data_IF_388774395316
#
_entry.id   IF_388774395316
#
_cell.length_a   1.000
_cell.length_b   1.000
_cell.length_c   1.000
_cell.angle_alpha   90.00
_cell.angle_beta   90.00
_cell.angle_gamma   90.00
#
_symmetry.space_group_name_H-M   'P 1'
#
loop_
_entity.id
_entity.type
_entity.pdbx_description
1 polymer ?
#
# COMPACT_ATOMS: atom_id res chain seq x y z
N UNK A 1 -39.81 -16.81 -21.95
CA UNK A 1 -38.79 -15.79 -22.33
C UNK A 1 -38.16 -15.61 -21.23
N UNK A 2 -36.81 -15.13 -21.42
CA UNK A 2 -35.73 -14.76 -20.21
C UNK A 2 -36.15 -13.40 -19.80
N UNK A 3 -36.28 -12.85 -18.49
CA UNK A 3 -36.69 -11.18 -18.97
C UNK A 3 -35.54 -10.42 -18.69
N UNK A 4 -33.89 -10.96 -18.24
CA UNK A 4 -32.73 -10.53 -17.66
C UNK A 4 -31.61 -11.38 -18.19
N UNK A 5 -30.67 -10.53 -17.81
CA UNK A 5 -29.51 -10.70 -18.50
C UNK A 5 -28.60 -11.61 -17.46
N UNK A 6 -28.27 -12.64 -17.35
CA UNK A 6 -27.95 -13.44 -16.69
C UNK A 6 -26.26 -13.48 -16.69
N UNK A 7 -25.62 -13.72 -15.31
CA UNK A 7 -24.14 -13.84 -14.95
C UNK A 7 -23.31 -15.24 -15.32
N UNK A 8 -22.83 -15.28 -15.47
CA UNK A 8 -21.58 -16.65 -15.43
C UNK A 8 -22.21 -17.46 -14.25
N UNK A 9 -21.87 -18.62 -14.34
CA UNK A 9 -22.13 -19.68 -13.25
C UNK A 9 -20.23 -19.61 -12.93
N UNK A 10 -20.74 -19.72 -11.30
CA UNK A 10 -19.45 -19.44 -10.38
C UNK A 10 -18.38 -20.41 -10.24
N UNK A 11 -19.28 -21.73 -10.45
CA UNK A 11 -18.64 -22.88 -10.40
C UNK A 11 -17.73 -23.33 -12.27
N UNK A 12 -17.71 -22.49 -12.99
CA UNK A 12 -17.37 -22.24 -14.25
C UNK A 12 -16.07 -21.94 -14.30
N UNK A 13 -15.03 -23.28 -14.79
CA UNK A 13 -13.47 -22.87 -14.67
C UNK A 13 -13.05 -22.52 -16.24
N UNK A 14 -12.39 -21.82 -16.27
CA UNK A 14 -11.50 -21.60 -18.21
C UNK A 14 -10.45 -23.23 -18.04
N UNK A 15 -9.78 -23.17 -18.99
CA UNK A 15 -8.70 -23.99 -20.38
C UNK A 15 -7.56 -23.49 -18.99
N UNK A 16 -7.78 -22.10 -19.34
CA UNK A 16 -6.21 -21.70 -18.37
C UNK A 16 -6.92 -20.58 -17.72
N UNK A 17 -6.46 -20.13 -16.50
CA UNK A 17 -6.57 -18.46 -15.86
C UNK A 17 -6.70 -17.32 -16.33
N UNK A 18 -7.23 -16.60 -16.91
CA UNK A 18 -6.75 -15.41 -16.85
C UNK A 18 -5.45 -14.36 -16.44
N UNK A 19 -4.85 -14.00 -17.16
CA UNK A 19 -3.68 -12.55 -16.45
C UNK A 19 -4.38 -12.00 -15.92
N UNK A 20 -3.47 -10.98 -15.24
CA UNK A 20 -3.90 -10.04 -14.14
C UNK A 20 -4.05 -8.50 -15.18
N UNK A 21 -3.37 -8.72 -16.43
CA UNK A 21 -3.88 -7.69 -17.29
C UNK A 21 -4.65 -7.69 -17.88
N UNK A 22 -5.52 -8.40 -18.03
CA UNK A 22 -6.97 -9.09 -18.42
C UNK A 22 -7.98 -8.17 -17.38
N UNK A 23 -7.60 -8.17 -16.26
CA UNK A 23 -8.32 -7.77 -15.77
C UNK A 23 -8.30 -6.15 -15.62
N UNK A 24 -6.99 -5.67 -15.66
CA UNK A 24 -7.33 -4.16 -15.57
C UNK A 24 -6.79 -3.26 -16.80
N UNK A 25 -7.75 -2.69 -17.08
CA UNK A 25 -8.06 -1.39 -18.07
C UNK A 25 -6.92 -0.84 -18.69
N UNK A 26 -6.05 -0.53 -19.98
CA UNK A 26 -5.21 0.07 -20.22
C UNK A 26 -5.38 1.43 -19.78
N UNK A 27 -6.31 2.02 -19.15
CA UNK A 27 -6.69 3.18 -19.29
C UNK A 27 -6.89 3.29 -17.32
N UNK A 28 -6.80 2.51 -16.86
CA UNK A 28 -6.79 2.55 -15.71
C UNK A 28 -5.92 3.06 -14.45
N UNK A 29 -5.88 4.40 -13.58
CA UNK A 29 -5.02 4.96 -12.80
C UNK A 29 -3.47 4.10 -12.75
N UNK A 30 -3.80 2.87 -11.94
CA UNK A 30 -2.68 1.94 -11.66
C UNK A 30 -1.22 2.02 -12.63
N UNK A 31 -1.57 1.72 -14.17
CA UNK A 31 -0.65 1.57 -15.10
C UNK A 31 -0.07 3.20 -14.70
N UNK A 32 -0.43 4.09 -14.92
CA UNK A 32 0.57 5.36 -14.64
C UNK A 32 1.09 5.48 -13.60
N UNK A 33 0.71 4.99 -12.17
CA UNK A 33 1.44 4.74 -10.69
C UNK A 33 2.62 4.43 -10.78
N UNK A 34 2.39 2.50 -11.55
CA UNK A 34 3.25 1.42 -12.41
C UNK A 34 4.76 2.23 -12.61
N UNK A 35 4.71 3.18 -14.11
CA UNK A 35 5.28 3.32 -14.83
C UNK A 35 5.76 4.92 -14.18
N UNK A 36 5.15 5.66 -13.40
CA UNK A 36 5.89 7.00 -13.05
C UNK A 36 6.92 6.23 -11.72
N UNK A 37 6.62 5.19 -11.06
CA UNK A 37 7.04 4.87 -9.51
C UNK A 37 8.84 4.14 -10.33
N UNK A 38 8.63 3.15 -11.25
CA UNK A 38 9.72 2.75 -12.48
C UNK A 38 10.69 3.64 -12.64
N UNK A 39 9.98 5.12 -13.07
CA UNK A 39 10.69 6.62 -13.63
C UNK A 39 11.53 6.76 -12.59
N UNK A 40 11.27 6.81 -11.59
CA UNK A 40 11.65 7.19 -10.02
C UNK A 40 13.23 6.59 -9.65
N UNK A 41 14.02 7.34 -9.44
CA UNK A 41 15.42 7.40 -8.83
C UNK A 41 15.37 7.18 -7.45
N UNK A 42 14.93 6.18 -7.10
CA UNK A 42 14.57 6.32 -5.52
C UNK A 42 16.12 5.92 -4.77
N UNK A 43 17.18 5.96 -5.51
CA UNK A 43 18.26 6.45 -4.55
C UNK A 43 18.77 7.08 -4.68
N UNK A 44 18.21 8.50 -5.35
CA UNK A 44 18.77 10.03 -5.10
C UNK A 44 17.48 10.40 -4.00
N UNK A 45 16.39 9.84 -4.36
CA UNK A 45 15.35 10.73 -3.66
C UNK A 45 15.52 9.88 -1.97
N UNK A 46 16.55 9.30 -1.72
CA UNK A 46 16.89 9.14 -0.47
C UNK A 46 15.67 7.50 -0.10
N UNK A 47 15.34 6.80 -0.74
CA UNK A 47 15.08 5.62 -0.23
C UNK A 47 15.80 4.81 0.42
N UNK A 48 15.66 4.68 1.60
CA UNK A 48 16.43 3.78 2.50
C UNK A 48 16.03 1.72 1.84
N UNK A 49 17.26 0.90 1.54
CA UNK A 49 17.22 -0.56 1.54
C UNK A 49 16.92 -0.30 -0.25
N UNK A 50 17.28 0.80 -0.95
CA UNK A 50 16.76 0.58 -2.46
C UNK A 50 18.53 0.07 -3.43
N UNK A 51 19.58 -0.26 -1.64
CA UNK A 51 20.39 -0.77 -2.23
C UNK A 51 20.21 -2.28 -1.34
N UNK A 52 19.76 -3.39 -1.57
CA UNK A 52 19.83 -4.55 -0.95
C UNK A 52 20.31 -4.93 0.39
N UNK A 53 20.41 -5.28 1.57
CA UNK A 53 21.32 -5.78 2.55
C UNK A 53 22.24 -7.30 2.28
N UNK A 54 23.83 -7.13 2.26
CA UNK A 54 24.51 -8.77 1.80
C UNK A 54 23.85 -9.47 2.88
N UNK A 55 23.10 -9.63 3.41
CA UNK A 55 22.93 -11.00 4.73
C UNK A 55 20.81 -10.72 5.20
N UNK A 56 20.50 -11.16 5.55
CA UNK A 56 19.29 -11.96 6.13
C UNK A 56 17.95 -12.17 4.74
N UNK A 57 16.78 -12.09 5.38
CA UNK A 57 15.53 -12.33 4.94
C UNK A 57 15.61 -11.27 3.89
N UNK A 58 15.04 -11.50 1.57
CA UNK A 58 15.22 -10.67 1.48
C UNK A 58 14.10 -9.66 1.66
N UNK A 59 14.61 -7.95 1.95
CA UNK A 59 13.49 -7.31 1.81
C UNK A 59 12.68 -6.69 0.59
N UNK A 60 11.26 -6.31 0.70
CA UNK A 60 10.67 -5.55 -0.10
C UNK A 60 11.26 -4.42 -0.91
N UNK A 61 11.46 -4.52 -2.28
CA UNK A 61 12.05 -3.24 -2.90
C UNK A 61 11.21 -1.98 -2.48
N UNK A 62 11.89 -1.16 -2.33
CA UNK A 62 11.14 0.31 -2.05
C UNK A 62 10.26 0.86 -3.42
N UNK A 63 10.27 0.36 -4.01
CA UNK A 63 9.10 1.14 -5.54
C UNK A 63 7.89 0.19 -5.20
N UNK A 64 8.05 -0.86 -4.89
CA UNK A 64 6.68 -1.76 -4.47
C UNK A 64 5.74 -1.05 -3.60
N UNK A 65 6.25 -1.14 -2.24
CA UNK A 65 5.83 -0.21 -1.02
C UNK A 65 5.99 1.32 -1.40
N UNK A 66 6.25 2.01 -2.04
CA UNK A 66 5.89 3.31 -2.76
C UNK A 66 4.73 3.08 -4.06
N UNK A 67 4.92 2.16 -4.57
CA UNK A 67 3.48 1.80 -5.21
C UNK A 67 2.06 1.29 -4.57
N UNK A 68 2.03 1.12 -3.73
CA UNK A 68 0.84 0.58 -2.58
C UNK A 68 0.34 1.90 -2.02
N UNK A 69 1.79 2.68 -1.26
CA UNK A 69 1.71 4.26 -0.72
C UNK A 69 0.48 5.04 -1.45
N UNK A 70 1.23 5.23 -3.13
CA UNK A 70 0.61 5.88 -4.09
C UNK A 70 -1.08 5.78 -4.92
N UNK A 71 -1.27 3.91 -4.31
CA UNK A 71 -2.45 3.38 -4.54
C UNK A 71 -3.22 3.96 -3.44
N UNK A 72 -2.69 3.73 -1.90
CA UNK A 72 -3.44 4.40 -0.88
C UNK A 72 -3.73 5.95 -0.81
N UNK A 73 -3.01 6.65 -1.21
CA UNK A 73 -3.45 8.32 -1.25
C UNK A 73 -4.60 8.58 -2.67
N UNK A 74 -4.33 7.44 -4.13
CA UNK A 74 -5.54 7.87 -5.02
C UNK A 74 -6.81 6.92 -4.22
N UNK A 75 -7.00 6.02 -3.41
CA UNK A 75 -8.15 5.11 -2.48
C UNK A 75 -8.49 6.13 -1.86
N UNK A 76 -8.04 6.75 -1.18
CA UNK A 76 -8.03 7.61 0.05
C UNK A 76 -8.04 6.26 1.52
N UNK A 77 -7.10 5.21 1.16
CA UNK A 77 -7.03 4.24 2.11
C UNK A 77 -5.97 4.41 3.07
N UNK A 78 -6.07 4.82 3.91
CA UNK A 78 -5.07 5.65 5.13
C UNK A 78 -4.29 4.73 6.13
N UNK A 79 -5.10 3.54 6.18
CA UNK A 79 -4.66 2.84 7.34
C UNK A 79 -3.60 1.22 6.40
N UNK A 80 -2.79 1.26 7.24
CA UNK A 80 -1.91 0.26 6.64
C UNK A 80 -2.44 -1.23 6.94
N UNK A 81 -3.03 -1.43 7.74
CA UNK A 81 -4.31 -2.90 7.77
C UNK A 81 -5.29 -2.81 6.65
N UNK A 82 -5.31 -1.66 5.91
CA UNK A 82 -6.54 -1.82 5.48
C UNK A 82 -5.76 -1.46 3.96
N UNK A 83 -4.50 -1.44 3.43
CA UNK A 83 -3.60 -1.45 2.68
C UNK A 83 -3.57 -2.89 2.50
N UNK A 84 -2.89 -3.61 3.52
CA UNK A 84 -2.74 -4.74 3.58
C UNK A 84 -3.87 -5.46 3.13
N UNK A 85 -5.43 -5.42 3.51
CA UNK A 85 -6.73 -6.65 3.09
C UNK A 85 -6.94 -6.06 1.06
N UNK A 86 -6.54 -4.89 1.61
CA UNK A 86 -6.20 -4.58 -0.06
C UNK A 86 -5.68 -5.05 -1.24
N UNK A 87 -4.16 -5.73 -0.63
CA UNK A 87 -3.40 -6.22 -1.65
C UNK A 87 -3.79 -7.51 -1.55
N UNK A 88 -4.70 -7.85 -0.61
CA UNK A 88 -4.95 -9.69 -1.05
C UNK A 88 -6.17 -9.75 -1.62
N UNK A 89 -6.92 -8.42 -2.02
CA UNK A 89 -8.70 -8.73 -2.48
C UNK A 89 -8.82 -7.53 -4.06
N UNK A 90 -7.94 -6.67 -4.24
CA UNK A 90 -8.23 -5.39 -5.25
C UNK A 90 -7.31 -6.35 -6.35
N UNK A 91 -7.81 -6.79 -7.39
CA UNK A 91 -6.81 -6.84 -8.68
C UNK A 91 -6.14 -5.79 -9.18
N UNK A 92 -6.52 -4.64 -8.97
CA UNK A 92 -5.58 -3.62 -9.50
C UNK A 92 -4.68 -3.41 -8.47
N UNK A 93 -4.47 -3.38 -7.47
CA UNK A 93 -3.58 -3.64 -6.59
C UNK A 93 -2.31 -4.96 -6.57
N UNK A 94 -3.25 -6.12 -6.59
CA UNK A 94 -2.29 -7.13 -7.06
C UNK A 94 -1.67 -7.40 -8.34
N UNK A 95 -2.30 -6.65 -9.50
CA UNK A 95 -1.82 -6.16 -10.82
C UNK A 95 -0.09 -5.13 -9.90
N UNK A 96 -0.56 -4.23 -9.73
CA UNK A 96 0.45 -2.98 -9.14
C UNK A 96 1.49 -3.57 -9.13
N UNK A 97 1.49 -4.62 -7.59
CA UNK A 97 2.61 -5.03 -6.83
C UNK A 97 2.78 -6.63 -7.40
N UNK A 98 2.62 -7.05 -8.66
CA UNK A 98 2.37 -8.60 -9.02
C UNK A 98 2.24 -9.73 -7.71
N UNK A 99 1.59 -9.38 -7.04
CA UNK A 99 0.77 -10.06 -6.17
C UNK A 99 1.62 -10.30 -4.54
N UNK A 100 2.49 -9.30 -4.78
CA UNK A 100 2.87 -9.69 -3.72
C UNK A 100 2.19 -8.75 -2.27
N UNK A 101 2.59 -9.53 -0.79
CA UNK A 101 1.68 -9.44 0.17
C UNK A 101 1.98 -8.95 1.45
N UNK A 102 2.60 -7.41 1.17
CA UNK A 102 3.54 -6.85 2.43
C UNK A 102 2.52 -6.99 4.04
N UNK A 103 3.41 -7.27 4.98
CA UNK A 103 2.54 -6.68 6.08
C UNK A 103 1.71 -5.61 6.18
N UNK A 104 1.16 -5.01 7.43
CA UNK A 104 0.70 -3.80 7.53
C UNK A 104 1.99 -3.22 8.45
N UNK A 105 2.71 -4.09 9.14
CA UNK A 105 3.87 -3.81 10.02
C UNK A 105 5.13 -3.00 8.94
N UNK A 106 5.12 -3.99 7.47
CA UNK A 106 6.10 -3.50 6.37
C UNK A 106 5.54 -1.90 5.80
N UNK A 107 4.32 -1.76 5.61
CA UNK A 107 3.87 -0.82 4.93
C UNK A 107 3.82 0.10 6.49
N UNK A 108 3.93 0.31 7.42
CA UNK A 108 3.84 0.93 8.15
C UNK A 108 5.09 1.57 8.87
N UNK A 109 6.20 0.59 8.70
CA UNK A 109 7.53 1.06 9.11
C UNK A 109 8.56 1.77 7.82
N UNK A 110 8.17 1.26 6.44
CA UNK A 110 8.13 1.68 4.97
C UNK A 110 8.01 3.60 5.36
N UNK A 111 6.79 3.79 5.87
CA UNK A 111 6.21 5.02 5.86
C UNK A 111 6.99 6.33 6.87
N UNK A 112 7.64 5.15 8.07
CA UNK A 112 8.02 5.82 8.79
C UNK A 112 9.27 6.72 8.58
N UNK A 113 10.35 5.33 8.15
CA UNK A 113 11.60 5.57 7.40
C UNK A 113 11.49 6.13 6.33
N UNK A 114 10.87 6.40 5.32
CA UNK A 114 11.63 7.04 4.41
C UNK A 114 10.51 8.06 3.71
N UNK A 115 9.76 8.44 5.51
CA UNK A 115 8.78 10.13 4.85
C UNK A 115 9.27 11.03 3.94
N UNK A 116 9.91 11.45 4.48
CA UNK A 116 11.13 12.39 3.63
C UNK A 116 11.52 12.23 2.15
N UNK A 117 11.50 10.90 1.86
CA UNK A 117 11.82 10.57 0.59
C UNK A 117 10.38 10.41 -0.25
N UNK A 118 9.37 9.57 0.59
CA UNK A 118 7.58 10.17 0.01
C UNK A 118 7.36 11.38 -0.17
N UNK A 119 7.96 12.12 0.63
CA UNK A 119 7.42 13.71 0.24
C UNK A 119 8.11 14.12 -0.99
N UNK A 120 9.71 14.04 -1.07
CA UNK A 120 10.06 14.14 -2.36
C UNK A 120 9.57 14.12 -3.46
N UNK A 121 9.03 12.34 -3.80
CA UNK A 121 8.40 11.36 -4.96
C UNK A 121 7.21 12.30 -4.93
N UNK A 122 6.27 12.34 -4.20
CA UNK A 122 5.26 13.14 -4.29
C UNK A 122 5.29 14.18 -5.12
N UNK A 123 6.15 15.83 -3.88
CA UNK A 123 6.58 16.59 -4.85
C UNK A 123 6.50 16.98 -6.55
N UNK A 124 7.24 15.77 -6.81
CA UNK A 124 7.97 15.38 -8.30
C UNK A 124 6.59 14.92 -9.37
N UNK A 125 6.01 14.04 -8.98
CA UNK A 125 4.75 13.09 -9.29
C UNK A 125 3.28 14.31 -9.33
N UNK A 126 3.39 15.20 -8.42
CA UNK A 126 2.35 16.25 -8.10
C UNK A 126 1.41 16.49 -9.42
N UNK A 127 2.17 16.67 -10.61
CA UNK A 127 1.56 17.26 -11.80
C UNK A 127 0.61 16.30 -12.40
N UNK A 128 1.37 15.28 -12.41
CA UNK A 128 0.78 13.57 -12.96
C UNK A 128 -0.44 12.91 -12.03
N UNK A 129 -0.29 13.36 -10.74
CA UNK A 129 -1.73 13.26 -9.97
C UNK A 129 -3.15 13.98 -10.17
N UNK A 130 -2.69 15.18 -10.22
CA UNK A 130 -3.68 16.25 -10.10
C UNK A 130 -4.66 15.39 -11.80
N UNK A 131 -3.64 15.45 -12.53
CA UNK A 131 -4.23 15.23 -13.88
C UNK A 131 -5.14 13.90 -13.70
N UNK A 132 -4.64 12.82 -12.77
CA UNK A 132 -5.14 11.12 -13.01
C UNK A 132 -6.19 11.47 -12.28
N UNK A 133 -6.61 12.25 -10.92
CA UNK A 133 -7.60 12.09 -10.10
C UNK A 133 -7.84 14.05 -9.40
N UNK A 134 -8.87 15.21 -10.62
CA UNK A 134 -8.44 16.08 -10.48
C UNK A 134 -9.46 16.37 -9.15
N UNK A 135 -10.23 15.75 -8.88
CA UNK A 135 -11.58 15.48 -7.90
C UNK A 135 -10.81 15.24 -6.17
N UNK A 136 -9.71 14.73 -6.25
CA UNK A 136 -8.89 14.27 -5.34
C UNK A 136 -8.27 15.20 -4.72
N UNK A 137 -8.25 16.35 -5.55
CA UNK A 137 -8.20 17.64 -5.03
C UNK A 137 -8.70 18.61 -4.33
N UNK A 138 -9.89 18.78 -5.03
CA UNK A 138 -11.09 19.50 -4.07
C UNK A 138 -11.70 18.37 -3.00
N UNK A 139 -11.54 17.25 -2.52
CA UNK A 139 -12.24 16.16 -1.40
C UNK A 139 -10.44 16.08 -0.77
N UNK A 140 -9.88 17.05 -0.32
CA UNK A 140 -9.12 16.83 0.92
C UNK A 140 -9.87 17.35 2.17
N UNK A 141 -9.38 16.44 3.23
CA UNK A 141 -9.59 16.47 4.21
C UNK A 141 -8.82 18.03 4.59
N UNK A 142 -8.99 18.87 5.24
CA UNK A 142 -8.11 20.43 5.71
C UNK A 142 -6.66 19.77 5.95
N UNK A 143 -5.78 21.24 5.69
CA UNK A 143 -4.79 21.21 5.49
C UNK A 143 -3.81 20.25 6.97
N UNK A 144 -4.86 20.37 8.16
CA UNK A 144 -4.27 19.56 8.99
C UNK A 144 -3.76 17.90 8.68
N UNK A 145 -4.86 17.39 8.04
CA UNK A 145 -4.29 15.79 7.97
C UNK A 145 -3.34 15.53 7.00
N UNK A 146 -2.84 16.06 6.13
CA UNK A 146 -1.62 16.47 5.33
C UNK A 146 -0.30 16.36 6.43
N UNK A 147 -0.03 16.75 7.53
CA UNK A 147 0.64 16.68 8.49
C UNK A 147 0.30 15.15 9.34
N UNK A 148 -0.62 14.81 9.42
CA UNK A 148 -1.14 13.76 10.29
C UNK A 148 -0.54 12.22 8.98
N UNK A 149 -0.64 12.43 8.13
CA UNK A 149 -0.17 11.41 6.87
C UNK A 149 0.91 11.57 6.77
N UNK A 150 2.12 12.31 6.63
CA UNK A 150 2.78 12.54 6.73
C UNK A 150 4.38 12.63 7.70
N UNK A 151 3.66 13.00 9.06
CA UNK A 151 4.42 13.16 10.33
C UNK A 151 3.97 12.42 11.53
N UNK A 152 2.82 11.84 11.28
CA UNK A 152 2.47 10.81 12.45
C UNK A 152 2.99 9.61 12.67
N UNK A 153 3.83 9.05 13.29
CA UNK A 153 3.80 7.59 13.66
C UNK A 153 2.51 7.22 13.93
N UNK A 154 1.80 6.08 13.56
CA UNK A 154 0.67 5.55 14.07
C UNK A 154 0.92 4.89 15.28
N UNK A 155 -0.13 4.87 16.36
CA UNK A 155 0.22 4.70 17.94
C UNK A 155 0.24 3.25 17.53
N UNK A 156 1.24 2.52 17.77
CA UNK A 156 1.45 1.23 17.75
C UNK A 156 0.38 1.24 19.33
N UNK A 157 -0.83 0.69 18.80
CA UNK A 157 -1.83 -0.01 20.11
C UNK A 157 -0.58 -0.30 21.16
N UNK A 158 0.00 0.36 22.10
CA UNK A 158 0.52 -0.21 22.79
C UNK A 158 -0.59 -1.83 23.16
N UNK A 159 -0.15 -3.21 22.94
CA UNK A 159 -0.48 -3.92 23.61
C UNK A 159 -1.12 -3.57 25.00
N UNK A 160 -2.51 -3.79 25.36
CA UNK A 160 -2.69 -3.33 27.31
C UNK A 160 -1.53 -4.30 27.88
N UNK A 161 -0.99 -3.93 28.41
CA UNK A 161 -0.42 -4.50 29.51
C UNK A 161 -1.22 -5.10 30.52
N UNK A 162 -1.68 -6.69 29.72
CA UNK A 162 -2.24 -7.65 30.82
C UNK A 162 -1.04 -7.62 31.97
N UNK A 163 -1.36 -6.77 32.97
CA UNK A 163 -1.53 -7.10 34.60
C UNK A 163 -1.85 -8.00 34.83
N UNK A 164 -1.99 -9.46 34.84
CA UNK A 164 -1.80 -10.80 35.45
C UNK A 164 -1.18 -10.78 36.55
N UNK A 165 -1.66 -11.12 37.57
CA UNK A 165 -1.19 -10.93 39.16
C UNK A 165 -0.74 -12.27 39.08
N UNK A 166 -1.21 -13.05 38.42
CA UNK A 166 -0.79 -14.83 38.72
C UNK A 166 0.17 -15.63 38.39
N UNK A 167 1.45 -15.32 38.75
CA UNK A 167 2.63 -15.86 38.98
C UNK A 167 3.96 -15.27 39.87
N UNK A 168 3.71 -15.69 40.77
CA UNK A 168 4.96 -15.15 41.44
C UNK A 168 5.54 -16.57 42.19
N UNK A 169 6.50 -17.28 41.53
CA UNK A 169 6.82 -18.44 42.18
C UNK A 169 7.82 -18.44 43.22
N UNK A 170 7.89 -17.04 43.90
CA UNK A 170 9.29 -16.89 45.16
C UNK A 170 7.95 -16.80 46.02
N UNK A 171 7.29 -17.72 47.14
CA UNK A 171 6.89 -17.64 48.09
C UNK A 171 8.23 -19.23 49.45
N UNK A 172 9.13 -19.14 49.19
CA UNK A 172 9.78 -19.71 50.39
C UNK A 172 10.06 -18.89 51.21
N UNK A 173 9.26 -18.56 52.65
CA UNK A 173 10.30 -18.71 53.93
C UNK A 173 8.52 -18.82 54.73
#
# INVERSE_FOLDING_TARGET
MKRFIQGEHRGQSTLLPESLDDYVSDTNPVRVVDVFVDELDLVNLGFDGAIPADTGRPAYKPAILLKIYIYGYLNRIQSSRRLEREAQRSVELMWLIGRLMPDFKTIANFRKDNSKAIRRAYLRGRLYFLILNPSAFLAQPTYSNRRRFMNNPIPIATAKTDSNPRSNPNKRI
#
